data_IF_196333106913
#
_entry.id   IF_196333106913
#
_cell.length_a   1.000
_cell.length_b   1.000
_cell.length_c   1.000
_cell.angle_alpha   90.00
_cell.angle_beta   90.00
_cell.angle_gamma   90.00
#
_symmetry.space_group_name_H-M   'P 1'
#
loop_
_entity.id
_entity.type
_entity.pdbx_description
1 polymer ?
#
# COMPACT_ATOMS: atom_id res chain seq x y z
N UNK A 1 14.20 9.27 -2.07
CA UNK A 1 15.46 8.65 -3.12
C UNK A 1 14.17 8.40 -4.19
N UNK A 2 14.70 9.24 -5.25
CA UNK A 2 13.77 9.50 -6.70
C UNK A 2 14.24 8.18 -7.26
N UNK A 3 13.27 7.11 -7.83
CA UNK A 3 13.26 6.32 -8.76
C UNK A 3 13.37 6.08 -9.83
N UNK A 4 14.43 5.50 -10.64
CA UNK A 4 14.53 5.58 -12.04
C UNK A 4 13.05 5.48 -12.94
N UNK A 5 13.49 6.25 -14.26
CA UNK A 5 12.11 6.46 -14.92
C UNK A 5 12.04 5.22 -15.14
N UNK A 6 10.57 4.94 -16.25
CA UNK A 6 10.05 3.48 -16.18
C UNK A 6 11.04 3.30 -17.88
N UNK A 7 11.00 4.51 -18.69
CA UNK A 7 11.83 4.37 -19.92
C UNK A 7 13.19 3.14 -20.09
N UNK A 8 13.80 3.90 -18.54
CA UNK A 8 15.18 3.64 -18.40
C UNK A 8 15.04 1.94 -18.01
N UNK A 9 14.59 1.70 -17.69
CA UNK A 9 13.85 0.19 -16.88
C UNK A 9 13.69 -0.67 -18.14
N UNK A 10 12.49 -0.17 -18.89
CA UNK A 10 12.44 -0.73 -20.59
C UNK A 10 13.65 -0.98 -21.36
N UNK A 11 14.71 -0.25 -21.27
CA UNK A 11 15.41 -0.38 -22.06
C UNK A 11 16.46 -0.87 -21.55
N UNK A 12 17.19 -1.11 -20.49
CA UNK A 12 17.98 -1.92 -19.55
C UNK A 12 17.46 -3.26 -19.68
N UNK A 13 16.14 -3.41 -19.64
CA UNK A 13 15.51 -4.86 -19.41
C UNK A 13 15.40 -5.73 -21.20
N UNK A 14 15.20 -5.06 -22.13
CA UNK A 14 15.28 -5.28 -23.11
C UNK A 14 16.73 -5.34 -23.84
N UNK A 15 17.63 -4.34 -23.27
CA UNK A 15 19.12 -5.16 -23.89
C UNK A 15 19.59 -6.34 -23.37
N UNK A 16 18.98 -6.63 -22.52
CA UNK A 16 19.59 -8.07 -21.45
C UNK A 16 18.92 -9.01 -22.10
N UNK A 17 17.65 -8.90 -22.61
CA UNK A 17 16.41 -9.91 -23.85
C UNK A 17 17.21 -10.26 -25.09
N UNK A 18 17.91 -8.68 -25.34
CA UNK A 18 18.53 -9.12 -26.62
C UNK A 18 19.74 -9.79 -26.24
N UNK A 19 20.21 -9.95 -25.19
CA UNK A 19 21.29 -11.13 -25.64
C UNK A 19 22.78 -10.18 -24.66
N UNK A 20 22.64 -9.11 -24.49
CA UNK A 20 23.82 -8.16 -24.10
C UNK A 20 23.88 -8.50 -23.08
N UNK A 21 25.47 -9.08 -22.31
CA UNK A 21 26.02 -9.06 -21.57
C UNK A 21 26.11 -7.84 -20.07
N UNK A 22 25.48 -8.15 -19.39
CA UNK A 22 24.49 -7.58 -17.88
C UNK A 22 25.73 -6.64 -17.59
N UNK A 23 27.03 -6.42 -17.98
CA UNK A 23 28.11 -5.58 -17.55
C UNK A 23 28.31 -4.49 -18.42
N UNK A 24 28.49 -4.63 -19.64
CA UNK A 24 27.98 -4.12 -20.75
C UNK A 24 26.84 -3.06 -20.80
N UNK A 25 25.78 -4.23 -20.07
CA UNK A 25 24.63 -3.01 -20.00
C UNK A 25 24.68 -1.98 -18.79
N UNK A 26 25.05 -2.40 -18.00
CA UNK A 26 25.46 -1.52 -16.94
C UNK A 26 26.12 -0.53 -17.38
N UNK A 27 27.38 -0.91 -18.32
CA UNK A 27 28.10 0.46 -18.06
C UNK A 27 27.62 0.93 -19.73
N UNK A 28 26.31 0.67 -19.94
CA UNK A 28 26.05 1.39 -21.26
C UNK A 28 24.60 2.39 -20.45
N UNK A 29 23.81 1.65 -19.72
CA UNK A 29 22.82 2.57 -19.72
C UNK A 29 23.69 3.64 -18.00
N UNK A 30 24.76 3.22 -17.20
CA UNK A 30 25.22 3.82 -16.03
C UNK A 30 23.90 3.38 -14.95
N UNK A 31 23.87 1.91 -14.73
CA UNK A 31 23.42 1.53 -13.62
C UNK A 31 23.95 0.36 -12.79
N UNK A 32 23.65 -0.10 -12.00
CA UNK A 32 24.62 -0.87 -11.19
C UNK A 32 24.11 -2.24 -11.37
N UNK A 33 24.56 -3.25 -11.64
CA UNK A 33 24.08 -4.77 -11.77
C UNK A 33 23.14 -5.46 -11.05
N UNK A 34 23.40 -4.88 -9.54
CA UNK A 34 22.06 -5.01 -8.76
C UNK A 34 21.04 -4.58 -8.96
N UNK A 35 20.74 -3.17 -9.81
CA UNK A 35 19.93 -2.35 -10.37
C UNK A 35 19.19 -2.97 -11.61
N UNK A 36 20.13 -3.97 -12.41
CA UNK A 36 19.40 -4.48 -13.62
C UNK A 36 18.66 -6.48 -12.80
N UNK A 37 19.06 -6.79 -11.75
CA UNK A 37 18.64 -7.74 -11.49
C UNK A 37 17.38 -7.32 -10.66
N UNK A 38 17.22 -6.28 -10.00
CA UNK A 38 16.04 -6.06 -9.38
C UNK A 38 15.11 -5.74 -10.47
N UNK A 39 15.25 -4.99 -11.60
CA UNK A 39 14.35 -4.97 -13.04
C UNK A 39 13.54 -6.33 -13.16
N UNK A 40 14.85 -7.52 -13.52
CA UNK A 40 14.58 -8.80 -14.66
C UNK A 40 13.51 -9.26 -13.12
N UNK A 41 13.78 -9.08 -11.62
CA UNK A 41 12.69 -9.80 -10.63
C UNK A 41 11.66 -8.86 -10.82
N UNK A 42 11.56 -7.60 -10.90
CA UNK A 42 10.48 -7.16 -10.55
C UNK A 42 9.50 -7.98 -11.94
N UNK A 43 10.00 -7.04 -13.13
CA UNK A 43 9.35 -7.97 -14.33
C UNK A 43 8.82 -9.63 -14.08
N UNK A 44 9.22 -10.27 -13.68
CA UNK A 44 9.03 -11.63 -13.55
C UNK A 44 7.44 -11.85 -12.15
N UNK A 45 8.04 -11.19 -11.34
CA UNK A 45 6.82 -10.91 -9.96
C UNK A 45 5.57 -10.41 -10.40
N UNK A 46 5.68 -9.12 -11.59
CA UNK A 46 4.34 -8.23 -11.29
C UNK A 46 4.03 -8.20 -12.61
N UNK A 47 4.73 -8.29 -13.75
CA UNK A 47 4.84 -8.21 -15.49
C UNK A 47 4.57 -7.04 -15.57
N UNK A 48 5.92 -6.32 -14.61
CA UNK A 48 5.78 -4.91 -14.90
C UNK A 48 6.70 -3.99 -15.04
N UNK A 49 7.06 -2.98 -15.20
CA UNK A 49 8.67 -2.09 -14.56
C UNK A 49 7.95 -0.93 -14.36
N UNK A 50 7.25 -0.68 -13.55
CA UNK A 50 6.85 0.34 -13.27
C UNK A 50 7.00 0.51 -12.27
N UNK A 51 7.87 1.63 -11.38
CA UNK A 51 8.02 1.92 -10.42
C UNK A 51 7.18 1.72 -9.27
N UNK A 52 7.13 1.08 -8.35
CA UNK A 52 6.31 0.06 -7.59
C UNK A 52 5.62 1.76 -6.58
N UNK A 53 4.72 1.84 -6.17
CA UNK A 53 4.44 3.21 -5.12
C UNK A 53 4.66 3.06 -3.88
N UNK A 54 5.81 4.36 -3.46
CA UNK A 54 6.24 4.33 -2.28
C UNK A 54 4.99 4.30 -1.19
N UNK A 55 5.43 3.25 -0.18
CA UNK A 55 4.05 2.59 0.83
C UNK A 55 4.12 4.36 1.61
N UNK A 56 3.35 5.24 2.01
CA UNK A 56 2.94 6.20 2.51
C UNK A 56 3.75 5.55 4.72
N UNK A 57 3.79 6.29 5.28
CA UNK A 57 3.62 6.12 6.73
C UNK A 57 2.84 4.91 7.38
N UNK A 58 3.20 3.73 7.45
CA UNK A 58 2.16 3.18 8.40
C UNK A 58 1.03 4.08 9.41
N UNK A 59 -0.05 3.96 9.60
CA UNK A 59 -1.28 4.68 10.22
C UNK A 59 -1.08 3.78 11.57
N UNK A 60 -0.78 4.12 12.52
CA UNK A 60 -1.01 3.46 13.89
C UNK A 60 -1.85 3.02 14.26
N UNK A 61 -2.97 4.48 14.35
CA UNK A 61 -4.08 4.18 14.42
C UNK A 61 -5.19 3.41 14.52
N UNK A 62 -4.79 3.03 12.32
CA UNK A 62 -5.70 2.54 11.80
C UNK A 62 -5.40 1.13 11.68
N UNK A 63 -4.10 0.80 11.92
CA UNK A 63 -3.53 -0.88 12.23
C UNK A 63 -4.73 -1.58 12.96
N UNK A 64 -4.71 -1.15 14.84
CA UNK A 64 -5.29 -1.27 15.42
C UNK A 64 -6.58 -1.33 15.15
N UNK A 65 -7.50 -0.19 14.57
CA UNK A 65 -8.92 0.08 14.42
C UNK A 65 -9.09 -1.02 13.00
N UNK A 66 -8.41 -1.23 12.06
CA UNK A 66 -8.55 -2.42 11.08
C UNK A 66 -8.37 -3.85 12.39
N UNK A 67 -8.02 -4.14 12.92
CA UNK A 67 -8.08 -5.74 13.67
C UNK A 67 -9.58 -5.52 14.62
N UNK A 68 -9.05 -4.06 15.58
CA UNK A 68 -10.68 -4.66 16.65
C UNK A 68 -12.33 -3.95 15.91
N UNK A 69 -12.18 -3.28 14.78
CA UNK A 69 -13.29 -3.02 14.28
C UNK A 69 -14.39 -4.07 14.08
N UNK A 70 -14.06 -5.24 13.01
CA UNK A 70 -14.91 -6.13 12.46
C UNK A 70 -15.62 -6.80 13.71
N UNK A 71 -15.29 -7.38 14.81
CA UNK A 71 -15.89 -8.13 16.20
C UNK A 71 -16.68 -7.00 16.66
N UNK A 72 -17.06 -6.01 16.66
CA UNK A 72 -17.35 -4.92 17.08
C UNK A 72 -18.30 -4.62 16.70
N UNK A 73 -18.09 -4.10 14.98
CA UNK A 73 -19.40 -3.64 14.22
C UNK A 73 -20.58 -4.82 14.24
N UNK A 74 -20.19 -6.03 14.45
CA UNK A 74 -21.28 -7.19 13.80
C UNK A 74 -22.27 -6.79 15.18
N UNK A 75 -22.01 -6.69 16.34
CA UNK A 75 -22.70 -6.51 17.47
C UNK A 75 -23.66 -4.72 17.48
N UNK A 76 -23.29 -3.80 16.46
CA UNK A 76 -23.52 -2.66 16.83
C UNK A 76 -23.46 -2.04 15.47
N UNK A 77 -24.34 -2.68 14.55
CA UNK A 77 -24.26 -2.47 13.21
C UNK A 77 -25.23 -1.15 12.91
N UNK A 78 -25.78 -0.37 13.48
CA UNK A 78 -27.09 1.06 13.68
C UNK A 78 -26.51 1.90 14.49
N UNK A 79 -24.46 1.74 15.31
CA UNK A 79 -23.92 2.86 15.75
C UNK A 79 -23.84 3.58 14.72
N UNK A 80 -23.84 5.00 15.16
CA UNK A 80 -23.13 6.41 14.74
C UNK A 80 -21.60 6.24 14.91
N UNK A 81 -20.73 7.59 13.69
CA UNK A 81 -19.77 7.08 13.89
C UNK A 81 -18.88 7.76 15.33
N UNK A 82 -19.74 8.77 15.95
CA UNK A 82 -19.56 9.40 16.90
C UNK A 82 -19.54 8.10 18.51
N UNK A 83 -20.88 7.12 18.03
CA UNK A 83 -20.68 6.53 19.60
C UNK A 83 -19.83 5.47 19.07
N UNK A 84 -19.23 4.99 18.06
CA UNK A 84 -18.00 3.76 17.83
C UNK A 84 -16.66 4.68 17.83
N UNK A 85 -16.68 6.53 17.72
CA UNK A 85 -15.54 6.74 18.31
C UNK A 85 -15.63 6.60 20.06
N UNK A 86 -16.85 7.06 20.82
CA UNK A 86 -16.65 6.99 22.07
C UNK A 86 -17.08 5.50 22.65
N UNK A 87 -17.04 4.99 22.11
CA UNK A 87 -17.01 2.96 22.29
C UNK A 87 -15.25 1.95 21.91
N UNK A 88 -14.73 3.22 20.83
CA UNK A 88 -13.29 2.59 21.02
C UNK A 88 -12.62 3.35 21.93
N UNK A 89 -13.05 4.53 22.28
CA UNK A 89 -11.93 5.07 23.55
C UNK A 89 -12.20 4.36 24.72
N UNK A 90 -13.49 4.02 25.20
CA UNK A 90 -13.77 3.29 26.74
C UNK A 90 -13.33 2.44 26.54
N UNK A 91 -12.63 1.52 25.28
CA UNK A 91 -12.68 0.15 25.55
C UNK A 91 -10.88 -0.51 25.45
N UNK A 92 -10.91 1.07 24.77
CA UNK A 92 -8.99 0.56 24.14
C UNK A 92 -8.34 1.98 24.65
N UNK A 93 -8.86 2.94 25.17
CA UNK A 93 -8.22 4.20 25.95
C UNK A 93 -7.62 4.97 24.88
N UNK A 94 -8.05 4.78 23.78
CA UNK A 94 -7.37 5.40 22.59
C UNK A 94 -8.14 6.29 21.80
N UNK A 95 -8.53 7.93 22.20
CA UNK A 95 -9.33 8.90 21.35
C UNK A 95 -8.83 8.83 20.21
N UNK A 96 -10.17 8.33 19.06
CA UNK A 96 -10.02 8.67 17.56
C UNK A 96 -11.10 9.63 17.48
N UNK A 97 -10.24 10.32 16.59
CA UNK A 97 -11.36 11.49 15.78
C UNK A 97 -12.34 11.07 14.65
N UNK A 98 -13.40 11.37 14.36
CA UNK A 98 -14.56 11.00 13.45
C UNK A 98 -14.16 10.56 12.26
N UNK A 99 -13.51 11.47 11.90
CA UNK A 99 -12.54 11.23 10.39
C UNK A 99 -11.49 9.96 10.22
N UNK A 100 -10.79 9.94 11.65
CA UNK A 100 -10.31 8.44 11.19
C UNK A 100 -10.88 7.06 11.02
N UNK A 101 -12.18 7.35 12.21
CA UNK A 101 -13.01 6.35 12.14
C UNK A 101 -13.46 5.91 10.57
N UNK A 102 -13.94 7.03 10.40
CA UNK A 102 -14.79 7.00 9.09
C UNK A 102 -14.08 6.65 7.96
N UNK A 103 -12.93 6.78 7.91
CA UNK A 103 -11.38 6.21 6.86
C UNK A 103 -11.30 4.95 7.25
N UNK A 104 -11.25 4.27 8.62
CA UNK A 104 -11.02 3.23 8.76
C UNK A 104 -12.21 1.94 8.16
N UNK A 105 -13.45 2.75 8.59
CA UNK A 105 -14.62 1.97 8.38
C UNK A 105 -14.91 1.84 6.59
N UNK A 106 -14.49 2.89 5.97
CA UNK A 106 -14.45 3.15 4.76
C UNK A 106 -13.28 2.26 3.83
N UNK A 107 -12.17 1.67 4.29
CA UNK A 107 -11.64 0.58 4.23
C UNK A 107 -11.45 -0.85 4.53
N UNK A 108 -12.51 -0.86 5.45
CA UNK A 108 -13.39 -2.37 5.96
C UNK A 108 -14.31 -2.75 4.52
N UNK A 109 -14.90 -1.42 4.14
CA UNK A 109 -16.10 -1.67 2.87
C UNK A 109 -17.36 -1.62 3.96
N UNK A 110 -17.51 -1.33 5.16
CA UNK A 110 -18.56 -1.16 6.08
C UNK A 110 -19.11 0.26 6.02
N UNK A 111 -20.39 0.01 5.34
CA UNK A 111 -21.24 0.59 5.63
C UNK A 111 -22.39 0.74 6.09
N UNK A 112 -23.18 1.41 6.64
CA UNK A 112 -24.50 1.74 7.63
C UNK A 112 -25.28 1.31 6.37
N UNK A 113 -26.13 0.29 7.23
CA UNK A 113 -28.01 0.23 6.56
C UNK A 113 -28.51 1.11 6.48
N UNK A 114 -29.11 1.86 5.40
CA UNK A 114 -30.09 2.79 5.68
C UNK A 114 -31.23 2.02 6.28
N UNK A 115 -31.97 2.45 7.36
CA UNK A 115 -33.24 1.86 7.91
C UNK A 115 -34.26 2.95 6.62
N UNK A 116 -35.00 2.84 5.85
CA UNK A 116 -36.10 3.01 5.18
C UNK A 116 -37.72 3.15 5.92
#
# INVERSE_FOLDING_TARGET
MRAYSRDLRERVVAAVDGGVPRAEVAARFGVSMPTIDRYLRLRRETDSLAPRPIPGRPSVKGAALAVGLPGRLEGHSDATIQELCALWESTGGVAVAEATMSRALGRLGWTRKKRQ
#
